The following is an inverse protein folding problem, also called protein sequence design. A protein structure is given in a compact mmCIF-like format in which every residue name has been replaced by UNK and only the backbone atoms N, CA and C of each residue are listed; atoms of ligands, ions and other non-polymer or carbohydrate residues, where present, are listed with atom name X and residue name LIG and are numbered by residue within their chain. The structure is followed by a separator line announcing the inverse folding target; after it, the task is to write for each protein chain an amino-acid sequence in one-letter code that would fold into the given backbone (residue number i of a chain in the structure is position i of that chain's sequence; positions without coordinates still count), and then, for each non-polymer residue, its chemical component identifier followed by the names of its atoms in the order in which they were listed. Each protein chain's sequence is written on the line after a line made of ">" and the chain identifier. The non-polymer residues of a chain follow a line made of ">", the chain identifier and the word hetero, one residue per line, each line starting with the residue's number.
data_IF_323670450916
#
_entry.id   IF_323670450916
#
_cell.length_a   1.000
_cell.length_b   1.000
_cell.length_c   1.000
_cell.angle_alpha   90.00
_cell.angle_beta   90.00
_cell.angle_gamma   90.00
#
_symmetry.space_group_name_H-M   'P 1'
#
loop_
_entity.id
_entity.type
_entity.pdbx_description
1 polymer ?
#
# COMPACT_ATOMS: atom_id res chain seq x y z
N UNK A 1 -8.12 12.29 -11.24
CA UNK A 1 -7.18 11.68 -10.43
C UNK A 1 -6.93 10.19 -10.01
N UNK A 2 -7.82 9.10 -9.60
CA UNK A 2 -8.22 7.62 -9.67
C UNK A 2 -7.85 6.69 -11.05
N UNK A 3 -7.81 7.15 -12.50
CA UNK A 3 -7.03 7.21 -13.65
C UNK A 3 -5.93 7.41 -13.83
N UNK A 4 -5.00 8.03 -12.69
CA UNK A 4 -3.63 8.70 -12.99
C UNK A 4 -3.02 7.56 -11.86
N UNK A 5 -3.40 7.64 -10.37
CA UNK A 5 -3.08 6.97 -9.52
C UNK A 5 -3.20 5.43 -10.17
N UNK A 6 -3.90 4.56 -11.06
CA UNK A 6 -4.30 3.57 -11.44
C UNK A 6 -3.40 2.90 -12.18
N UNK A 7 -2.44 3.71 -13.20
CA UNK A 7 -1.29 3.84 -14.06
C UNK A 7 0.29 3.44 -12.67
N UNK A 8 0.17 3.27 -11.84
CA UNK A 8 0.99 3.01 -11.08
C UNK A 8 2.29 1.79 -11.40
N UNK A 9 3.06 1.98 -12.35
CA UNK A 9 3.67 1.03 -12.52
C UNK A 9 4.85 0.33 -11.00
N UNK A 10 4.50 1.08 -10.16
CA UNK A 10 5.22 -0.09 -9.05
C UNK A 10 4.18 -0.61 -8.39
N UNK A 11 4.44 -1.91 -8.11
CA UNK A 11 3.46 -3.29 -7.03
C UNK A 11 4.53 -3.11 -5.89
N UNK A 12 5.59 -3.04 -5.76
CA UNK A 12 6.17 -3.69 -4.52
C UNK A 12 6.31 -3.06 -3.31
N UNK A 13 5.39 -2.39 -2.96
CA UNK A 13 4.84 -1.81 -1.76
C UNK A 13 3.02 -1.99 -1.38
N UNK A 14 2.43 -1.23 -1.38
CA UNK A 14 0.62 -1.20 -1.20
C UNK A 14 0.25 -1.92 -1.88
N UNK A 15 0.32 -2.51 -3.13
CA UNK A 15 0.12 -3.79 -4.05
C UNK A 15 0.38 -4.75 -3.83
N UNK A 16 1.59 -5.24 -3.24
CA UNK A 16 2.30 -6.45 -2.63
C UNK A 16 1.26 -6.60 -1.48
N UNK A 17 1.20 -5.51 -0.50
CA UNK A 17 -0.06 -6.36 0.41
C UNK A 17 -1.39 -7.07 -0.02
N UNK A 18 -1.79 -6.33 -1.12
CA UNK A 18 -3.70 -7.53 -1.83
C UNK A 18 -3.22 -8.24 -3.05
N UNK A 19 -2.45 -9.04 -2.76
CA UNK A 19 -2.07 -9.35 -4.48
C UNK A 19 -2.60 -10.78 -4.74
N UNK A 20 -4.39 -10.01 -4.83
CA UNK A 20 -5.08 -11.17 -5.39
C UNK A 20 -5.59 -10.64 -6.97
N UNK A 21 -6.11 -11.47 -7.58
CA UNK A 21 -6.47 -10.48 -8.86
C UNK A 21 -7.74 -9.66 -8.81
N UNK A 22 -8.82 -9.27 -8.01
CA UNK A 22 -9.58 -8.73 -8.08
C UNK A 22 -9.41 -7.84 -6.64
N UNK A 23 -8.38 -7.59 -6.36
CA UNK A 23 -7.89 -6.45 -5.60
C UNK A 23 -7.20 -5.50 -6.54
N UNK A 24 -7.52 -3.67 -7.12
CA UNK A 24 -7.59 -3.15 -7.51
C UNK A 24 -6.52 -1.98 -6.66
N UNK A 25 -5.32 -1.64 -6.04
CA UNK A 25 -4.71 -0.93 -5.71
C UNK A 25 -4.61 0.57 -6.51
N UNK A 26 -5.01 1.51 -6.09
CA UNK A 26 -4.49 3.17 -7.08
C UNK A 26 -3.75 3.71 -5.91
N UNK A 27 -1.77 4.17 -6.54
CA UNK A 27 -1.28 4.55 -5.36
C UNK A 27 -0.34 5.57 -6.28
N UNK A 28 0.33 5.93 -5.07
CA UNK A 28 1.25 7.22 -5.38
C UNK A 28 2.46 6.62 -4.67
N UNK A 29 3.58 6.64 -4.73
CA UNK A 29 4.73 6.37 -4.15
C UNK A 29 5.72 7.45 -3.91
N UNK A 30 6.16 7.87 -2.68
CA UNK A 30 7.36 8.67 -2.56
C UNK A 30 8.68 8.00 -1.75
N UNK A 31 9.60 8.58 -1.95
CA UNK A 31 10.91 8.01 -1.96
C UNK A 31 11.85 9.00 -1.62
N UNK A 32 12.58 9.31 -0.42
CA UNK A 32 13.67 10.25 -0.28
C UNK A 32 14.75 9.98 1.14
N UNK A 33 15.70 9.55 0.35
CA UNK A 33 17.02 9.56 1.36
C UNK A 33 16.13 7.49 2.24
N UNK A 34 16.22 7.65 3.17
CA UNK A 34 15.53 6.64 4.23
C UNK A 34 14.62 6.43 4.42
N UNK A 35 13.62 7.65 3.71
CA UNK A 35 12.09 7.53 4.09
C UNK A 35 10.95 6.90 2.83
N UNK A 36 10.23 5.98 2.88
CA UNK A 36 9.64 5.14 2.03
C UNK A 36 7.85 5.51 2.27
N UNK A 37 7.41 6.05 1.21
CA UNK A 37 6.02 5.96 1.90
C UNK A 37 5.11 6.03 0.67
N UNK A 38 3.91 5.47 0.82
CA UNK A 38 2.98 5.47 -0.21
C UNK A 38 1.24 6.07 0.57
N UNK A 39 0.67 6.32 -0.56
CA UNK A 39 -0.23 7.27 0.04
C UNK A 39 -1.83 6.09 -1.68
N UNK A 40 -2.80 5.54 -0.92
CA UNK A 40 -3.51 5.22 -2.10
C UNK A 40 -4.75 4.63 -1.79
N UNK A 41 -5.29 3.69 -2.44
CA UNK A 41 -7.06 3.61 -2.19
C UNK A 41 -6.86 1.67 -3.04
N UNK A 42 -7.29 0.98 -1.61
CA UNK A 42 -7.18 -0.09 -2.08
C UNK A 42 -9.03 -0.50 -1.87
N UNK A 43 -9.50 -1.21 -3.13
CA UNK A 43 -10.61 -2.09 -3.61
C UNK A 43 -10.28 -3.13 -4.01
N UNK A 44 -11.57 -3.81 -2.01
CA UNK A 44 -11.15 -5.82 -2.42
C UNK A 44 -12.23 -5.99 -3.47
N UNK A 45 -12.13 -7.39 -3.54
CA UNK A 45 -12.90 -8.23 -3.71
C UNK A 45 -14.78 -7.78 -3.81
N UNK A 46 -14.77 -8.00 -2.22
CA UNK A 46 -16.35 -7.43 -2.15
C UNK A 46 -17.07 -6.44 -2.32
N UNK A 47 -15.96 -5.60 -3.10
CA UNK A 47 -16.24 -3.79 -3.09
C UNK A 47 -16.10 -2.71 -2.06
N UNK A 48 -15.24 -3.28 -0.56
CA UNK A 48 -15.40 -2.66 0.16
C UNK A 48 -14.21 -1.68 -0.44
N UNK A 49 -13.66 -0.28 -0.21
CA UNK A 49 -12.57 0.14 -0.14
C UNK A 49 -12.37 1.22 0.95
N UNK A 50 -10.75 0.97 0.81
CA UNK A 50 -10.10 1.54 2.20
C UNK A 50 -8.97 2.67 1.42
N UNK A 51 -8.75 3.86 2.47
CA UNK A 51 -7.27 4.84 1.86
C UNK A 51 -6.92 4.39 2.80
N UNK A 52 -5.10 3.69 2.36
CA UNK A 52 -4.25 3.42 2.82
C UNK A 52 -3.21 4.80 3.22
N UNK A 53 -2.63 5.20 4.02
CA UNK A 53 -1.24 5.85 3.78
C UNK A 53 -0.43 5.54 4.55
N UNK A 54 0.76 5.17 4.46
CA UNK A 54 1.69 4.23 5.06
C UNK A 54 3.11 5.36 4.82
N UNK A 55 3.74 5.99 5.87
CA UNK A 55 5.22 6.49 6.12
C UNK A 55 5.90 5.57 6.94
N UNK A 56 7.13 5.37 5.97
CA UNK A 56 8.20 4.38 7.26
C UNK A 56 9.70 5.17 7.01
N UNK A 57 10.70 5.16 7.67
CA UNK A 57 11.69 5.65 7.69
C UNK A 57 12.67 4.19 7.85
N UNK A 58 13.53 3.67 6.76
CA UNK A 58 14.29 2.33 7.11
C UNK A 58 15.82 2.91 7.58
N UNK A 59 16.88 2.24 8.05
CA UNK A 59 17.75 2.23 9.24
C UNK A 59 18.94 2.61 8.23
N UNK A 60 18.88 2.18 6.77
CA UNK A 60 19.67 2.52 5.46
C UNK A 60 18.91 3.63 4.93
N UNK A 61 19.65 4.31 3.90
CA UNK A 61 19.28 5.10 2.56
C UNK A 61 19.43 4.33 1.24
N UNK A 62 20.11 3.14 1.07
CA UNK A 62 20.26 2.46 -0.07
C UNK A 62 19.05 2.74 -0.86
N UNK A 63 19.52 2.89 -2.26
CA UNK A 63 18.25 3.22 -3.08
C UNK A 63 17.31 1.92 -3.63
N UNK A 64 17.74 0.88 -2.94
CA UNK A 64 17.32 -0.65 -3.26
C UNK A 64 16.84 -1.14 -2.11
N UNK A 65 15.90 -1.30 -1.35
CA UNK A 65 15.63 -1.54 0.19
C UNK A 65 14.14 -2.20 -0.46
N UNK A 66 14.27 -3.43 -0.93
CA UNK A 66 12.69 -4.31 -0.90
C UNK A 66 12.36 -4.82 0.09
N UNK A 67 13.32 -5.12 1.15
CA UNK A 67 12.15 -5.69 2.53
C UNK A 67 11.83 -4.40 3.11
N UNK A 68 11.94 -3.47 3.04
CA UNK A 68 11.88 -2.02 3.86
C UNK A 68 10.43 -1.48 2.82
N UNK A 69 10.23 -2.15 1.41
CA UNK A 69 9.43 -1.37 0.80
C UNK A 69 8.40 -2.30 1.03
N UNK A 70 8.30 -3.54 1.08
CA UNK A 70 7.55 -4.55 1.45
C UNK A 70 6.66 -4.11 2.83
N UNK A 71 7.34 -3.57 3.79
CA UNK A 71 6.70 -3.47 5.16
C UNK A 71 5.45 -2.84 4.55
N UNK A 72 5.65 -2.11 3.83
CA UNK A 72 4.63 -0.25 3.28
C UNK A 72 2.98 -1.63 3.31
N UNK A 73 2.83 -2.50 2.27
CA UNK A 73 2.49 -2.96 2.04
C UNK A 73 1.52 -4.30 3.35
N UNK A 74 2.59 -4.74 4.37
CA UNK A 74 2.34 -5.85 5.19
C UNK A 74 1.43 -4.88 6.39
N UNK A 75 1.77 -3.80 6.43
CA UNK A 75 1.15 -3.06 7.64
C UNK A 75 -0.06 -2.51 6.79
N UNK A 76 -0.34 -1.78 5.95
CA UNK A 76 -1.78 -1.85 5.10
C UNK A 76 -2.28 -2.66 5.39
N UNK A 77 -1.95 -4.12 4.41
CA UNK A 77 -3.08 -5.13 5.07
C UNK A 77 -3.70 -5.42 6.37
N UNK A 78 -2.74 -5.41 7.49
CA UNK A 78 -3.09 -5.44 8.77
C UNK A 78 -4.21 -4.70 8.87
N UNK A 79 -3.94 -3.31 9.07
CA UNK A 79 -5.09 -1.90 9.27
C UNK A 79 -6.06 -2.14 8.45
N UNK A 80 -5.85 -2.30 7.34
CA UNK A 80 -7.49 -2.83 6.78
C UNK A 80 -8.50 -4.25 7.36
N UNK A 81 -7.32 -5.53 7.30
CA UNK A 81 -7.87 -6.39 7.90
C UNK A 81 -8.34 -6.11 9.36
N UNK A 82 -7.99 -5.28 10.15
CA UNK A 82 -8.85 -4.70 11.46
C UNK A 82 -9.76 -3.98 11.22
N UNK A 83 -10.00 -2.87 10.46
CA UNK A 83 -10.96 -1.48 9.95
C UNK A 83 -12.27 -2.87 9.60
N UNK A 84 -11.87 -4.16 8.70
CA UNK A 84 -13.25 -4.62 8.13
C UNK A 84 -13.90 -5.17 9.10
N UNK A 85 -12.56 -6.40 10.09
CA UNK A 85 -13.62 -6.94 10.80
C UNK A 85 -14.23 -5.69 12.41
N UNK A 86 -14.02 -4.49 12.25
CA UNK A 86 -14.61 -3.53 13.26
C UNK A 86 -16.10 -3.03 12.56
N UNK A 87 -16.15 -3.33 11.17
CA UNK A 87 -17.27 -3.41 10.71
C UNK A 87 -18.38 -4.59 10.52
N UNK A 88 -17.59 -5.18 10.86
CA UNK A 88 -18.75 -6.54 10.66
C UNK A 88 -19.45 -6.68 11.98
N UNK A 89 -19.16 -6.13 12.82
CA UNK A 89 -20.14 -6.32 13.92
C UNK A 89 -20.69 -4.91 14.41
#
# INVERSE_FOLDING_TARGET
>A
MRAAMGTQAWAHRLASGFPYDDVTVYGKTGTFGSMRHEAGVVELADGSVYTAVVFTQAARADKKLPRADAVIGAVARVAVEELRRSQDV
#
